data_IF_400516851080
#
_entry.id   IF_400516851080
#
_cell.length_a   1.000
_cell.length_b   1.000
_cell.length_c   1.000
_cell.angle_alpha   90.00
_cell.angle_beta   90.00
_cell.angle_gamma   90.00
#
_symmetry.space_group_name_H-M   'P 1'
#
loop_
_entity.id
_entity.type
_entity.pdbx_description
1 polymer ?
#
# COMPACT_ATOMS: atom_id res chain seq x y z
N UNK A 1 -14.31 15.24 -12.32
CA UNK A 1 -14.25 14.40 -11.17
C UNK A 1 -15.24 13.23 -12.29
N UNK A 2 -16.36 13.20 -12.41
CA UNK A 2 -17.29 12.28 -12.53
C UNK A 2 -16.82 11.67 -14.27
N UNK A 3 -15.86 12.18 -14.92
CA UNK A 3 -15.45 11.60 -16.36
C UNK A 3 -14.48 10.61 -15.97
N UNK A 4 -13.44 11.12 -15.02
CA UNK A 4 -12.25 10.35 -14.60
C UNK A 4 -13.16 8.79 -14.18
N UNK A 5 -13.72 8.66 -12.88
CA UNK A 5 -14.72 7.63 -12.70
C UNK A 5 -15.54 7.02 -13.60
N UNK A 6 -16.13 7.41 -14.65
CA UNK A 6 -16.47 6.88 -15.52
C UNK A 6 -15.92 6.03 -16.93
N UNK A 7 -14.31 6.56 -17.05
CA UNK A 7 -13.62 5.74 -17.54
C UNK A 7 -12.74 5.03 -17.18
N UNK A 8 -13.00 4.74 -15.36
CA UNK A 8 -12.15 4.09 -14.81
C UNK A 8 -13.86 2.86 -14.95
N UNK A 9 -14.90 2.94 -14.11
CA UNK A 9 -15.76 1.76 -14.22
C UNK A 9 -15.99 1.38 -16.08
N UNK A 10 -15.53 2.09 -17.15
CA UNK A 10 -15.70 1.42 -18.04
C UNK A 10 -14.67 0.72 -18.84
N UNK A 11 -13.12 1.02 -17.85
CA UNK A 11 -12.41 -0.22 -18.22
C UNK A 11 -11.94 -1.17 -17.71
N UNK A 12 -12.69 -1.03 -16.51
CA UNK A 12 -13.33 -2.63 -15.52
C UNK A 12 -14.57 -3.27 -16.29
N UNK A 13 -15.19 -2.77 -16.59
CA UNK A 13 -16.22 -3.49 -17.73
C UNK A 13 -15.45 -4.27 -18.84
N UNK A 14 -14.88 -3.33 -19.20
CA UNK A 14 -14.17 -3.85 -20.77
C UNK A 14 -13.35 -4.69 -20.86
N UNK A 15 -12.57 -4.85 -19.90
CA UNK A 15 -11.25 -5.91 -19.30
C UNK A 15 -12.06 -7.27 -18.96
N UNK A 16 -13.49 -7.21 -18.54
CA UNK A 16 -13.95 -8.11 -18.17
C UNK A 16 -14.53 -9.02 -18.98
N UNK A 17 -15.13 -8.13 -20.43
CA UNK A 17 -16.00 -9.07 -21.04
C UNK A 17 -14.85 -9.21 -22.33
N UNK A 18 -15.07 -10.92 -22.38
CA UNK A 18 -13.71 -11.56 -23.63
C UNK A 18 -13.97 -11.12 -24.69
N UNK A 19 -15.91 -10.39 -25.25
CA UNK A 19 -15.39 -10.17 -26.65
C UNK A 19 -15.52 -8.54 -27.09
N UNK A 20 -14.89 -7.83 -26.06
CA UNK A 20 -14.75 -6.86 -26.08
C UNK A 20 -12.61 -6.49 -26.54
N UNK A 21 -12.60 -5.89 -27.05
CA UNK A 21 -11.29 -5.96 -27.83
C UNK A 21 -9.97 -6.00 -26.67
N UNK A 22 -10.50 -4.77 -25.71
CA UNK A 22 -9.50 -4.73 -24.30
C UNK A 22 -9.44 -6.08 -23.60
N UNK A 23 -10.35 -6.75 -22.99
CA UNK A 23 -10.77 -7.86 -22.58
C UNK A 23 -9.98 -9.26 -23.33
N UNK A 24 -10.31 -9.29 -24.65
CA UNK A 24 -9.52 -10.09 -25.54
C UNK A 24 -7.79 -10.11 -25.35
N UNK A 25 -7.64 -8.41 -25.20
CA UNK A 25 -6.12 -8.31 -24.88
C UNK A 25 -5.19 -8.76 -24.12
N UNK A 26 -6.44 -8.49 -22.78
CA UNK A 26 -5.87 -8.52 -21.45
C UNK A 26 -6.04 -10.14 -21.04
N UNK A 27 -6.68 -11.19 -21.11
CA UNK A 27 -6.49 -12.50 -21.46
C UNK A 27 -5.43 -12.69 -22.19
N UNK A 28 -5.26 -12.35 -23.19
CA UNK A 28 -4.18 -13.10 -24.11
C UNK A 28 -2.64 -12.85 -23.69
N UNK A 29 -2.29 -11.07 -22.75
CA UNK A 29 -1.21 -10.59 -22.24
C UNK A 29 -1.13 -11.73 -20.84
N UNK A 30 -2.44 -11.99 -19.87
CA UNK A 30 -2.36 -12.88 -18.37
C UNK A 30 -1.80 -14.15 -18.68
N UNK A 31 -2.26 -14.67 -20.63
CA UNK A 31 -1.97 -16.28 -20.73
C UNK A 31 -0.82 -16.37 -21.00
N UNK A 32 -0.09 -15.14 -21.53
CA UNK A 32 1.46 -15.75 -22.11
C UNK A 32 2.05 -14.94 -20.97
N UNK A 33 1.90 -14.24 -19.93
CA UNK A 33 2.65 -13.63 -18.56
C UNK A 33 2.55 -14.91 -17.85
N UNK A 34 1.67 -15.58 -17.65
CA UNK A 34 1.41 -16.79 -16.92
C UNK A 34 1.99 -18.36 -17.50
N UNK A 35 2.49 -18.23 -18.88
CA UNK A 35 3.28 -19.39 -19.48
C UNK A 35 4.52 -18.94 -19.17
N UNK A 36 4.62 -18.03 -19.11
CA UNK A 36 6.44 -17.30 -18.64
C UNK A 36 7.19 -17.46 -18.16
N UNK A 37 5.88 -16.96 -16.80
CA UNK A 37 6.56 -16.89 -15.37
C UNK A 37 5.93 -18.01 -14.03
N UNK A 38 5.09 -18.78 -14.88
CA UNK A 38 4.21 -20.04 -14.23
C UNK A 38 4.98 -21.53 -14.24
N UNK A 39 5.00 -22.26 -13.02
CA UNK A 39 5.48 -23.59 -13.47
C UNK A 39 6.91 -23.60 -13.06
N UNK A 40 7.80 -25.17 -13.44
CA UNK A 40 9.34 -25.68 -13.07
C UNK A 40 10.24 -24.48 -13.60
N UNK A 41 9.91 -23.82 -14.44
CA UNK A 41 10.68 -22.38 -14.79
C UNK A 41 10.96 -21.46 -14.33
N UNK A 42 9.93 -20.72 -13.15
CA UNK A 42 9.75 -20.25 -12.59
C UNK A 42 11.32 -19.82 -11.42
N UNK A 43 11.96 -18.87 -11.83
CA UNK A 43 12.91 -18.73 -10.95
C UNK A 43 13.36 -16.91 -10.36
N UNK A 44 13.64 -16.98 -9.43
CA UNK A 44 14.12 -15.26 -9.00
C UNK A 44 14.37 -14.00 -9.52
N UNK A 45 15.57 -14.96 -10.79
CA UNK A 45 16.46 -14.25 -11.58
C UNK A 45 15.30 -13.33 -12.38
N UNK A 46 13.96 -13.83 -12.90
CA UNK A 46 13.05 -13.54 -13.99
C UNK A 46 12.14 -12.46 -13.10
N UNK A 47 12.46 -12.41 -11.97
CA UNK A 47 11.57 -10.72 -11.33
C UNK A 47 11.43 -9.75 -11.64
N UNK A 48 12.63 -9.16 -12.45
CA UNK A 48 13.04 -7.88 -12.71
C UNK A 48 12.28 -7.83 -14.29
N UNK A 49 12.59 -8.68 -15.01
CA UNK A 49 11.65 -8.84 -15.98
C UNK A 49 10.06 -9.05 -16.19
N UNK A 50 9.65 -9.07 -15.46
CA UNK A 50 8.56 -9.85 -14.69
C UNK A 50 7.54 -8.51 -14.59
N UNK A 51 8.74 -7.80 -13.70
CA UNK A 51 8.19 -6.44 -13.18
C UNK A 51 8.35 -5.10 -14.75
N UNK A 52 8.97 -5.41 -15.32
CA UNK A 52 9.27 -4.57 -16.63
C UNK A 52 8.22 -4.45 -17.59
N UNK A 53 8.00 -6.23 -17.74
CA UNK A 53 6.83 -6.68 -18.78
C UNK A 53 5.56 -5.63 -17.84
N UNK A 54 4.98 -5.95 -16.92
CA UNK A 54 3.81 -5.04 -16.55
C UNK A 54 4.10 -3.82 -16.44
N UNK A 55 5.22 -3.07 -16.17
CA UNK A 55 5.15 -1.50 -16.37
C UNK A 55 5.17 -1.14 -18.30
N UNK A 56 5.33 -2.15 -18.90
CA UNK A 56 5.43 -2.47 -20.37
C UNK A 56 4.00 -2.46 -20.53
N UNK A 57 3.43 -3.40 -20.31
CA UNK A 57 1.50 -3.72 -20.16
C UNK A 57 1.19 -1.96 -19.89
N UNK A 58 1.69 -1.50 -18.58
CA UNK A 58 0.85 -0.15 -18.11
C UNK A 58 1.04 0.61 -19.04
N UNK A 59 2.25 0.75 -19.61
CA UNK A 59 2.30 2.17 -20.64
C UNK A 59 1.74 2.01 -21.42
N UNK A 60 1.46 0.66 -22.21
CA UNK A 60 1.34 0.58 -24.04
C UNK A 60 -0.14 0.35 -23.79
N UNK A 61 -0.99 -0.37 -22.76
CA UNK A 61 -2.45 -0.17 -22.26
C UNK A 61 -2.79 1.46 -22.01
N UNK A 62 -2.15 2.41 -21.12
CA UNK A 62 -2.33 3.34 -21.16
C UNK A 62 -2.38 4.74 -22.50
N UNK A 63 -1.48 3.85 -23.55
CA UNK A 63 -1.47 4.89 -25.13
C UNK A 63 -2.58 4.50 -25.47
N UNK A 64 -3.13 3.28 -25.60
CA UNK A 64 -4.69 2.88 -26.22
C UNK A 64 -5.89 3.41 -25.37
N UNK A 65 -5.65 3.53 -24.22
CA UNK A 65 -6.91 3.89 -23.66
C UNK A 65 -7.20 5.66 -23.83
N UNK A 66 -5.95 6.26 -23.73
CA UNK A 66 -5.66 7.75 -24.26
C UNK A 66 -6.63 8.51 -25.35
N UNK A 67 -6.09 7.25 -26.50
CA UNK A 67 -7.07 6.99 -28.06
C UNK A 67 -7.80 6.91 -27.99
N UNK A 68 -8.87 6.20 -26.95
CA UNK A 68 -10.03 6.14 -26.56
C UNK A 68 -10.48 6.75 -25.61
N UNK A 69 -9.57 7.97 -25.61
CA UNK A 69 -10.26 8.82 -24.44
C UNK A 69 -9.52 10.28 -24.41
N UNK A 70 -9.82 10.64 -25.45
CA UNK A 70 -8.57 12.24 -26.14
C UNK A 70 -8.85 13.33 -24.72
N UNK A 71 -9.91 13.48 -23.85
CA UNK A 71 -10.03 13.91 -23.03
C UNK A 71 -9.20 13.81 -21.54
N UNK A 72 -8.52 12.22 -21.66
CA UNK A 72 -7.54 11.95 -20.54
C UNK A 72 -6.57 12.74 -20.72
N UNK A 73 -5.92 13.37 -19.41
CA UNK A 73 -4.36 14.12 -19.25
C UNK A 73 -3.66 12.77 -19.69
N UNK A 74 -2.24 13.56 -19.78
CA UNK A 74 -0.88 13.00 -19.62
C UNK A 74 -0.68 12.01 -18.27
N UNK A 75 0.22 11.45 -18.40
CA UNK A 75 0.77 10.71 -17.28
C UNK A 75 1.81 12.29 -16.52
N UNK A 76 0.96 11.97 -15.41
CA UNK A 76 1.58 13.36 -14.05
C UNK A 76 0.26 14.54 -14.25
N UNK A 77 -0.60 14.41 -15.56
CA UNK A 77 -1.11 15.79 -15.62
C UNK A 77 -2.41 15.77 -14.18
N UNK A 78 -2.32 17.12 -13.36
CA UNK A 78 -3.48 17.55 -12.34
C UNK A 78 -4.52 17.19 -13.37
N UNK A 79 -5.57 16.62 -12.12
CA UNK A 79 -7.19 16.69 -12.50
C UNK A 79 -7.68 18.07 -11.94
N UNK A 80 -7.90 19.41 -12.64
CA UNK A 80 -8.57 20.48 -11.20
C UNK A 80 -9.88 19.86 -10.37
N UNK A 81 -9.96 20.14 -9.22
CA UNK A 81 -11.15 20.16 -8.65
C UNK A 81 -11.74 20.96 -8.97
N UNK A 82 -13.32 20.86 -8.79
CA UNK A 82 -14.09 21.75 -9.18
C UNK A 82 -14.20 22.66 -8.00
N UNK A 83 -13.11 23.91 -8.34
CA UNK A 83 -13.69 24.89 -7.37
C UNK A 83 -14.89 24.94 -6.69
N UNK A 84 -15.49 24.65 -5.81
CA UNK A 84 -16.90 25.26 -5.02
C UNK A 84 -16.62 26.11 -5.11
N UNK A 85 -16.95 27.54 -5.96
CA UNK A 85 -17.07 29.24 -5.74
C UNK A 85 -18.27 29.59 -6.36
N UNK A 86 -19.23 29.60 -5.08
CA UNK A 86 -20.37 30.63 -5.79
C UNK A 86 -21.30 30.70 -4.11
N UNK A 87 -20.59 31.92 -3.28
CA UNK A 87 -21.46 32.75 -2.44
C UNK A 87 -22.22 32.02 -1.55
N UNK A 88 -21.75 32.70 -0.60
CA UNK A 88 -22.50 33.98 0.42
C UNK A 88 -21.91 34.63 1.46
N UNK A 89 -21.62 35.79 2.49
CA UNK A 89 -21.05 36.16 3.24
C UNK A 89 -21.80 36.59 4.18
N UNK A 90 -21.59 35.98 5.70
CA UNK A 90 -21.66 36.80 6.75
C UNK A 90 -20.53 36.26 7.75
N UNK A 91 -19.79 37.48 8.69
CA UNK A 91 -19.50 37.44 10.09
C UNK A 91 -19.20 36.42 10.92
N UNK A 92 -18.27 36.17 11.77
CA UNK A 92 -17.53 36.69 13.20
C UNK A 92 -16.36 36.09 13.46
N UNK A 93 -15.56 36.04 13.88
CA UNK A 93 -14.67 36.76 14.83
C UNK A 93 -13.73 35.62 15.04
N UNK A 94 -12.39 35.32 14.92
CA UNK A 94 -10.92 34.60 16.04
C UNK A 94 -10.83 33.44 15.96
N UNK A 95 -10.13 32.89 15.53
CA UNK A 95 -8.72 32.53 16.24
C UNK A 95 -7.95 31.74 15.03
N UNK A 96 -6.51 31.65 15.10
CA UNK A 96 -5.73 31.24 14.00
C UNK A 96 -4.96 30.32 14.26
N UNK A 97 -4.89 29.42 13.62
CA UNK A 97 -4.11 28.16 13.24
C UNK A 97 -4.05 26.55 13.11
N UNK A 98 -5.07 26.15 12.30
CA UNK A 98 -5.37 24.72 11.74
C UNK A 98 -4.73 25.31 10.71
N UNK A 99 -3.23 24.01 10.33
CA UNK A 99 -2.57 23.81 9.34
C UNK A 99 -2.73 22.94 8.28
N UNK A 100 -3.99 23.56 7.78
CA UNK A 100 -4.45 22.61 6.90
C UNK A 100 -3.60 22.32 5.61
N UNK A 101 -2.73 21.64 5.21
CA UNK A 101 -1.71 21.02 4.46
C UNK A 101 -2.59 20.50 3.07
N UNK A 102 -1.91 21.46 2.19
CA UNK A 102 -2.85 21.57 0.83
C UNK A 102 -3.11 20.09 0.22
N UNK A 103 -4.24 19.71 -0.04
CA UNK A 103 -4.46 18.69 -0.38
C UNK A 103 -3.91 17.98 -1.66
N UNK A 104 -3.10 17.19 -1.93
CA UNK A 104 -2.54 17.29 -3.57
C UNK A 104 -3.61 17.00 -4.20
N UNK A 105 -3.84 17.77 -5.14
CA UNK A 105 -5.02 17.25 -6.42
C UNK A 105 -4.66 16.51 -7.24
N UNK A 106 -5.93 15.41 -7.40
CA UNK A 106 -5.72 14.24 -8.06
C UNK A 106 -4.65 14.14 -8.94
N UNK A 107 -3.52 13.97 -9.14
CA UNK A 107 -2.57 13.33 -10.54
C UNK A 107 -2.96 11.83 -11.04
N UNK A 108 -3.30 12.19 -12.73
CA UNK A 108 -3.49 11.19 -13.73
C UNK A 108 -2.62 10.21 -13.17
N UNK A 109 -2.47 9.16 -12.92
CA UNK A 109 -1.24 8.08 -12.89
C UNK A 109 -2.20 6.84 -14.04
N UNK A 110 -1.24 6.02 -14.57
CA UNK A 110 -1.37 4.92 -15.53
C UNK A 110 -1.65 4.04 -14.25
N UNK A 111 -0.57 3.95 -13.90
CA UNK A 111 -1.07 2.89 -12.46
C UNK A 111 -2.03 2.64 -11.75
N UNK A 112 -2.19 4.08 -11.32
CA UNK A 112 -3.60 4.21 -10.65
C UNK A 112 -5.02 3.64 -11.36
N UNK A 113 -5.14 3.84 -12.78
CA UNK A 113 -6.01 3.44 -13.67
C UNK A 113 -5.83 1.86 -13.75
N UNK A 114 -4.86 1.45 -14.53
CA UNK A 114 -4.72 -0.13 -14.82
C UNK A 114 -4.08 -0.75 -13.74
N UNK A 115 -3.63 -0.93 -12.66
CA UNK A 115 -3.43 -1.95 -12.07
C UNK A 115 -4.14 -2.49 -11.29
N UNK A 116 -5.34 -1.79 -10.91
CA UNK A 116 -6.30 -2.51 -10.43
C UNK A 116 -7.63 -3.76 -11.21
N UNK A 117 -7.16 -3.45 -12.82
CA UNK A 117 -7.26 -4.31 -13.65
C UNK A 117 -6.91 -5.32 -13.82
N UNK A 118 -5.35 -4.89 -13.98
CA UNK A 118 -4.22 -5.97 -14.58
C UNK A 118 -3.79 -6.43 -13.28
N UNK A 119 -3.23 -6.22 -12.16
CA UNK A 119 -2.56 -6.60 -11.07
C UNK A 119 -3.62 -7.75 -10.52
N UNK A 120 -4.61 -8.13 -10.00
CA UNK A 120 -5.08 -8.90 -9.37
C UNK A 120 -4.77 -10.70 -10.37
N UNK A 121 -4.82 -10.10 -11.78
CA UNK A 121 -5.07 -11.00 -12.98
C UNK A 121 -3.46 -11.93 -13.11
N UNK A 122 -2.34 -11.01 -12.79
CA UNK A 122 -0.97 -11.12 -12.71
C UNK A 122 -0.64 -11.86 -11.13
N UNK A 123 -1.46 -11.31 -10.33
CA UNK A 123 -0.04 -11.19 -9.05
C UNK A 123 -0.13 -12.61 -8.69
N UNK A 124 -0.53 -13.95 -8.74
CA UNK A 124 -0.16 -14.97 -8.53
C UNK A 124 0.99 -15.13 -9.05
N UNK A 125 1.84 -15.62 -9.99
CA UNK A 125 2.83 -15.34 -11.01
C UNK A 125 3.82 -14.18 -10.34
N UNK A 126 3.25 -12.94 -10.34
CA UNK A 126 4.36 -12.27 -9.93
C UNK A 126 5.07 -12.06 -8.39
N UNK A 127 3.60 -12.76 -7.47
CA UNK A 127 4.00 -12.83 -6.00
C UNK A 127 4.46 -14.50 -5.79
N UNK A 128 4.73 -15.14 -6.55
CA UNK A 128 5.67 -16.32 -6.57
C UNK A 128 6.90 -16.17 -6.71
N UNK A 129 7.78 -14.94 -7.52
CA UNK A 129 8.71 -14.51 -7.72
C UNK A 129 9.26 -13.85 -6.98
N UNK A 130 8.67 -12.86 -6.51
CA UNK A 130 8.55 -12.30 -4.77
C UNK A 130 8.81 -13.09 -3.81
N UNK A 131 8.05 -13.93 -3.42
CA UNK A 131 8.72 -14.95 -2.62
C UNK A 131 9.77 -16.23 -3.03
N UNK A 132 10.28 -15.83 -4.67
CA UNK A 132 11.19 -16.80 -4.44
C UNK A 132 12.43 -15.69 -4.57
N UNK A 133 12.70 -14.78 -4.17
CA UNK A 133 13.37 -13.45 -3.91
C UNK A 133 13.59 -13.25 -2.58
N UNK A 134 12.76 -13.21 -2.01
CA UNK A 134 12.90 -12.96 -0.34
C UNK A 134 12.47 -14.25 0.29
N UNK A 135 13.21 -15.46 -0.20
CA UNK A 135 12.82 -16.49 0.70
C UNK A 135 13.23 -16.51 2.33
N UNK A 136 14.96 -16.25 2.00
CA UNK A 136 15.57 -16.58 2.89
C UNK A 136 15.21 -15.07 3.79
N UNK A 137 15.35 -14.06 3.82
CA UNK A 137 14.86 -12.80 4.06
C UNK A 137 13.34 -13.10 5.16
N UNK A 138 12.77 -13.33 4.34
CA UNK A 138 11.28 -13.79 4.85
C UNK A 138 11.22 -15.21 5.92
N UNK A 139 12.33 -16.03 5.94
CA UNK A 139 12.41 -17.00 6.73
C UNK A 139 13.24 -16.60 8.00
N UNK A 140 13.99 -15.20 8.05
CA UNK A 140 14.83 -15.27 8.78
C UNK A 140 13.66 -13.86 9.77
N UNK A 141 13.21 -13.24 9.36
CA UNK A 141 12.24 -12.51 9.66
C UNK A 141 11.40 -13.24 10.41
N UNK A 142 10.85 -14.72 9.68
CA UNK A 142 9.36 -15.50 10.59
C UNK A 142 9.68 -15.98 11.67
N UNK A 143 10.98 -16.26 11.60
CA UNK A 143 12.03 -17.07 12.89
C UNK A 143 11.93 -16.40 13.74
N UNK A 144 12.15 -14.87 13.89
CA UNK A 144 12.11 -13.74 15.05
C UNK A 144 11.12 -13.51 15.08
N UNK A 145 9.81 -13.27 14.57
CA UNK A 145 7.81 -13.46 14.68
C UNK A 145 7.58 -14.31 15.39
N UNK A 146 7.58 -15.41 15.34
CA UNK A 146 8.11 -16.55 15.70
C UNK A 146 8.39 -16.82 17.56
N UNK A 147 9.60 -16.31 17.58
CA UNK A 147 10.50 -16.04 18.71
C UNK A 147 9.76 -15.36 19.42
N UNK A 148 9.25 -13.85 19.39
CA UNK A 148 8.75 -12.66 19.88
C UNK A 148 7.14 -12.81 20.69
N UNK A 149 6.85 -13.52 19.86
CA UNK A 149 5.27 -13.80 19.96
C UNK A 149 5.16 -15.16 20.88
N UNK A 150 6.04 -15.37 21.23
CA UNK A 150 5.79 -16.34 22.44
C UNK A 150 5.76 -15.72 23.67
N UNK A 151 6.13 -14.36 23.68
CA UNK A 151 5.72 -13.48 25.10
C UNK A 151 4.18 -12.52 25.08
N UNK A 152 3.71 -12.26 26.32
CA UNK A 152 2.78 -11.70 26.41
C UNK A 152 2.20 -10.46 25.70
N UNK A 153 1.64 -9.83 25.58
CA UNK A 153 1.37 -8.56 24.72
C UNK A 153 2.57 -7.82 25.86
N UNK A 154 2.21 -7.80 27.43
CA UNK A 154 2.54 -6.71 28.03
C UNK A 154 4.43 -6.88 28.16
N UNK A 155 4.65 -7.75 28.25
CA UNK A 155 6.18 -7.94 27.90
C UNK A 155 6.47 -7.66 26.68
N UNK A 156 6.15 -8.22 25.52
CA UNK A 156 6.29 -7.41 24.53
C UNK A 156 6.34 -5.82 24.44
N UNK A 157 5.43 -5.36 24.88
CA UNK A 157 5.34 -3.78 24.82
C UNK A 157 6.09 -3.61 25.52
N UNK A 158 6.69 -4.04 26.74
CA UNK A 158 7.87 -3.47 27.29
C UNK A 158 9.36 -3.50 27.12
N UNK A 159 9.66 -4.75 26.52
CA UNK A 159 10.46 -5.62 25.92
C UNK A 159 10.62 -4.13 24.21
N UNK A 160 9.61 -3.67 24.05
CA UNK A 160 9.81 -2.69 22.66
C UNK A 160 10.03 -1.21 22.99
N UNK A 161 10.21 -0.59 24.41
CA UNK A 161 10.12 -0.22 25.08
C UNK A 161 9.25 1.43 24.86
N UNK A 162 7.49 0.69 24.99
CA UNK A 162 6.41 0.72 24.63
C UNK A 162 6.31 2.04 25.68
N UNK A 163 5.91 3.23 26.33
CA UNK A 163 5.81 3.97 27.36
C UNK A 163 4.78 3.35 28.10
N UNK A 164 4.44 3.76 29.30
CA UNK A 164 3.69 2.65 30.07
C UNK A 164 1.89 3.32 29.79
N UNK A 165 1.96 4.42 29.45
CA UNK A 165 0.69 5.08 28.95
C UNK A 165 0.04 4.54 28.42
N UNK A 166 0.33 3.79 27.22
CA UNK A 166 -0.18 2.70 26.20
C UNK A 166 -0.20 1.34 26.46
N UNK A 167 -0.21 1.05 27.92
CA UNK A 167 0.32 -0.66 27.55
C UNK A 167 -1.44 -0.98 28.24
N UNK A 168 -2.36 -0.08 28.46
CA UNK A 168 -3.44 -0.56 28.62
C UNK A 168 -4.51 -0.87 27.54
N UNK A 169 -4.02 -0.26 26.16
CA UNK A 169 -5.08 -0.13 24.52
C UNK A 169 -4.69 -0.86 24.27
N UNK A 170 -6.16 -1.54 23.16
CA UNK A 170 -5.60 -3.19 22.87
C UNK A 170 -5.54 -2.21 21.08
N UNK A 171 -4.34 -3.14 20.50
CA UNK A 171 -4.31 -3.30 19.26
C UNK A 171 -4.70 -4.22 17.86
N UNK A 172 -5.58 -4.26 18.75
CA UNK A 172 -6.56 -5.68 17.84
C UNK A 172 -7.00 -5.19 16.57
N UNK A 173 -7.97 -3.94 16.76
CA UNK A 173 -8.01 -3.59 15.55
C UNK A 173 -7.17 -2.85 14.14
N UNK A 174 -6.14 -2.23 14.44
CA UNK A 174 -5.16 -1.85 14.24
C UNK A 174 -3.91 -3.15 13.27
N UNK A 175 -3.92 -4.43 13.92
CA UNK A 175 -3.79 -5.62 13.52
C UNK A 175 -3.96 -6.27 12.55
N UNK A 176 -5.73 -6.58 13.39
CA UNK A 176 -6.51 -7.09 12.01
C UNK A 176 -6.26 -6.13 10.47
N UNK A 177 -6.38 -5.01 11.07
CA UNK A 177 -6.29 -4.00 9.64
C UNK A 177 -4.61 -4.10 8.94
N UNK A 178 -4.05 -4.03 9.58
CA UNK A 178 -2.57 -4.18 8.58
C UNK A 178 -2.71 -5.96 7.98
N UNK A 179 -3.29 -7.17 8.57
CA UNK A 179 -3.12 -7.94 8.00
C UNK A 179 -3.93 -8.67 6.69
N UNK A 180 -4.37 -6.88 6.23
CA UNK A 180 -4.98 -7.57 4.92
C UNK A 180 -4.28 -6.47 3.58
N UNK A 181 -3.16 -6.30 4.26
CA UNK A 181 -1.54 -6.50 3.29
C UNK A 181 -2.04 -7.48 2.11
N UNK A 182 -1.87 -8.71 2.85
CA UNK A 182 -2.11 -9.82 1.97
C UNK A 182 -3.08 -10.44 1.48
N UNK A 183 -4.19 -9.08 1.68
CA UNK A 183 -5.68 -9.64 0.60
C UNK A 183 -5.84 -8.72 -0.42
N UNK A 184 -4.86 -7.73 -0.73
CA UNK A 184 -5.12 -6.42 -1.38
C UNK A 184 -3.70 -6.56 -2.64
N UNK A 185 -4.46 -6.21 -3.44
CA UNK A 185 -3.56 -6.54 -4.65
C UNK A 185 -2.42 -5.25 -5.13
N UNK A 186 -3.00 -3.86 -5.19
CA UNK A 186 -2.56 -2.92 -5.80
C UNK A 186 -1.76 -2.37 -4.73
N UNK A 187 -0.51 -1.93 -4.96
CA UNK A 187 0.57 -1.02 -4.07
C UNK A 187 -0.56 0.48 -3.39
N UNK A 188 -1.72 0.93 -4.60
CA UNK A 188 -2.80 1.92 -3.70
C UNK A 188 -3.16 1.52 -2.18
N UNK A 189 -3.88 0.40 -2.50
CA UNK A 189 -4.61 -0.23 -1.52
C UNK A 189 -3.42 -1.02 -0.84
N UNK A 190 -2.65 -1.51 -0.30
CA UNK A 190 -2.01 -1.97 0.39
C UNK A 190 -1.17 -0.78 1.31
N UNK A 191 -1.04 0.50 0.89
CA UNK A 191 -0.51 1.76 0.99
C UNK A 191 -1.88 2.24 1.75
N UNK A 192 -2.68 2.10 1.39
CA UNK A 192 -4.05 2.69 2.26
C UNK A 192 -4.53 1.92 3.23
N UNK A 193 -4.11 0.33 3.56
CA UNK A 193 -4.04 -0.63 4.62
C UNK A 193 -3.10 0.01 5.82
N UNK A 194 -1.74 0.45 4.96
CA UNK A 194 -1.00 0.70 6.06
C UNK A 194 -1.40 2.12 6.92
N UNK A 195 -1.83 2.92 5.84
CA UNK A 195 -2.51 4.40 6.05
C UNK A 195 -3.47 4.56 7.39
N UNK A 196 -4.49 3.32 7.01
CA UNK A 196 -5.39 3.33 8.06
C UNK A 196 -4.67 2.38 9.60
N UNK A 197 -3.86 1.59 9.80
CA UNK A 197 -3.43 0.99 10.38
C UNK A 197 -2.70 1.75 11.00
N UNK A 198 -1.82 3.12 10.75
CA UNK A 198 -1.89 4.33 11.98
C UNK A 198 -3.06 5.10 12.40
N UNK A 199 -4.35 5.52 11.62
CA UNK A 199 -5.28 5.50 12.39
C UNK A 199 -5.50 5.07 13.29
N UNK A 200 -5.96 3.46 12.95
CA UNK A 200 -6.39 2.96 13.92
C UNK A 200 -5.42 2.86 15.42
N UNK A 201 -4.24 2.80 15.04
CA UNK A 201 -2.93 3.02 16.34
C UNK A 201 -3.24 4.23 17.09
N UNK A 202 -3.76 5.46 16.35
CA UNK A 202 -3.79 6.47 16.61
C UNK A 202 -4.98 7.24 17.64
N UNK A 203 -6.14 6.49 17.21
CA UNK A 203 -7.48 6.35 17.59
C UNK A 203 -8.04 5.19 18.64
N UNK A 204 -6.76 4.26 19.34
CA UNK A 204 -6.53 3.69 20.11
C UNK A 204 -6.45 4.15 21.73
N UNK A 205 -4.95 4.58 21.19
CA UNK A 205 -4.12 5.54 21.95
C UNK A 205 -4.92 6.91 22.57
N UNK A 206 -5.37 7.65 21.60
CA UNK A 206 -6.42 8.74 22.26
C UNK A 206 -7.81 8.34 23.10
N UNK A 207 -8.35 7.33 23.02
CA UNK A 207 -9.07 7.04 23.72
C UNK A 207 -8.84 6.52 25.02
N UNK A 208 -7.46 5.66 25.60
CA UNK A 208 -6.89 5.38 26.36
C UNK A 208 -6.09 6.36 27.11
N UNK A 209 -5.65 7.57 26.14
CA UNK A 209 -4.81 8.54 26.93
C UNK A 209 -6.21 9.61 27.19
N UNK A 210 -6.44 10.24 28.55
CA UNK A 210 -7.35 11.31 28.75
C UNK A 210 -6.60 12.97 27.96
N UNK A 211 -5.70 12.79 27.36
CA UNK A 211 -5.27 14.19 26.77
C UNK A 211 -4.84 14.47 26.05
N UNK A 212 -4.53 15.90 25.13
CA UNK A 212 -4.09 15.89 24.01
C UNK A 212 -2.52 15.30 23.62
N UNK A 213 -2.20 14.36 23.50
CA UNK A 213 -1.19 13.68 23.15
C UNK A 213 0.10 14.39 21.98
N UNK A 214 0.73 14.95 21.48
CA UNK A 214 1.15 14.89 20.40
C UNK A 214 2.34 13.89 20.38
N UNK A 215 2.02 13.10 19.41
CA UNK A 215 2.81 12.07 18.85
C UNK A 215 4.26 12.52 18.39
N UNK A 216 5.38 12.13 19.22
CA UNK A 216 6.76 11.58 18.11
C UNK A 216 6.61 10.39 17.59
N UNK A 217 7.31 10.55 16.46
CA UNK A 217 7.92 9.17 15.66
C UNK A 217 8.75 8.07 16.53
N UNK A 218 9.46 8.73 17.99
CA UNK A 218 9.92 7.45 19.10
C UNK A 218 8.70 7.23 19.72
N UNK A 219 7.82 7.43 19.97
CA UNK A 219 6.26 6.63 20.69
C UNK A 219 5.61 5.81 19.47
N UNK A 220 5.67 6.21 18.34
CA UNK A 220 4.66 5.78 17.18
C UNK A 220 5.84 4.21 16.62
N UNK A 221 6.82 4.42 16.76
CA UNK A 221 7.40 3.51 15.62
C UNK A 221 7.31 2.10 16.72
N UNK A 222 7.74 2.18 18.14
CA UNK A 222 7.64 1.05 18.86
C UNK A 222 5.98 -0.11 19.50
N UNK A 223 5.00 0.57 18.39
CA UNK A 223 4.01 0.53 18.67
C UNK A 223 3.77 0.21 17.14
N UNK A 224 3.81 0.77 16.37
CA UNK A 224 4.03 0.26 15.02
C UNK A 224 4.39 -0.73 15.10
N UNK A 225 6.14 -1.50 15.38
CA UNK A 225 6.39 -2.69 15.25
C UNK A 225 5.72 -3.71 16.52
N UNK A 226 5.59 -3.55 17.61
CA UNK A 226 4.53 -4.45 17.90
C UNK A 226 3.27 -4.79 17.48
N UNK A 227 2.52 -3.58 16.68
CA UNK A 227 1.71 -4.19 15.31
C UNK A 227 1.81 -5.45 14.37
N UNK A 228 3.44 -4.95 13.70
CA UNK A 228 3.69 -5.79 12.87
C UNK A 228 4.11 -7.17 13.59
N UNK A 229 4.83 -7.02 14.34
CA UNK A 229 4.83 -8.58 15.12
C UNK A 229 3.63 -9.46 15.36
N UNK A 230 2.37 -8.28 15.76
CA UNK A 230 1.65 -9.20 16.07
C UNK A 230 0.47 -9.64 15.17
N UNK A 231 0.68 -9.08 13.68
CA UNK A 231 0.22 -8.87 12.65
C UNK A 231 0.34 -10.43 11.72
N UNK A 232 1.74 -10.86 12.00
CA UNK A 232 2.39 -12.02 11.54
C UNK A 232 1.95 -12.44 10.29
N UNK A 233 2.55 -11.44 9.25
CA UNK A 233 2.44 -11.70 7.98
C UNK A 233 3.80 -12.30 7.97
N UNK A 234 3.33 -13.63 7.20
CA UNK A 234 4.82 -14.77 6.50
C UNK A 234 5.80 -14.12 5.56
N UNK A 235 4.90 -13.60 4.67
CA UNK A 235 6.22 -13.21 3.45
C UNK A 235 5.83 -11.36 3.19
N UNK A 236 6.40 -10.72 4.52
CA UNK A 236 6.11 -9.72 4.52
C UNK A 236 7.17 -8.80 3.46
N UNK A 237 8.49 -9.12 3.43
CA UNK A 237 9.32 -8.63 2.23
C UNK A 237 8.59 -9.09 1.14
N UNK A 238 8.43 -9.78 0.70
CA UNK A 238 8.06 -9.73 -0.93
C UNK A 238 6.76 -8.96 -0.69
N UNK A 239 5.79 -8.35 -0.24
CA UNK A 239 4.93 -7.21 0.16
C UNK A 239 5.77 -5.89 -0.07
N UNK A 240 6.66 -5.86 1.18
CA UNK A 240 7.24 -4.23 0.45
C UNK A 240 8.17 -4.39 -0.45
N UNK A 241 8.66 -5.32 -1.12
CA UNK A 241 9.22 -5.47 -2.31
C UNK A 241 8.17 -5.18 -3.57
N UNK A 242 6.82 -5.38 -3.17
CA UNK A 242 5.90 -5.47 -4.70
C UNK A 242 5.44 -3.81 -4.05
N UNK A 243 5.67 -3.50 -3.25
CA UNK A 243 5.08 -2.35 -3.14
C UNK A 243 6.25 -1.23 -3.76
N UNK A 244 7.49 -1.40 -3.36
CA UNK A 244 8.47 -0.95 -3.66
C UNK A 244 8.65 -0.40 -5.17
N UNK A 245 8.92 -1.75 -5.65
CA UNK A 245 8.81 -1.67 -7.60
C UNK A 245 7.91 -1.64 -8.56
N UNK A 246 5.95 -1.86 -7.59
CA UNK A 246 4.90 -1.06 -8.36
C UNK A 246 4.92 0.35 -7.91
N UNK A 247 4.70 0.86 -6.97
CA UNK A 247 4.04 2.21 -6.30
C UNK A 247 4.62 2.98 -7.36
N UNK A 248 3.45 4.23 -7.27
CA UNK A 248 4.01 5.55 -8.52
C UNK A 248 4.75 6.38 -7.37
N UNK A 249 5.88 7.06 -8.43
CA UNK A 249 6.80 8.34 -8.03
C UNK A 249 6.68 9.05 -7.19
N UNK A 250 4.85 9.50 -7.76
CA UNK A 250 4.57 10.76 -6.98
C UNK A 250 4.21 10.15 -5.76
N UNK A 251 3.41 9.27 -5.59
CA UNK A 251 3.13 8.48 -3.79
C UNK A 251 4.58 8.60 -2.78
N UNK A 252 5.47 8.29 -3.65
CA UNK A 252 6.69 8.08 -2.90
C UNK A 252 7.22 8.78 -2.13
N UNK A 253 7.17 10.27 -2.16
CA UNK A 253 7.31 11.18 -1.71
C UNK A 253 6.67 12.35 -0.26
N UNK A 254 5.23 11.58 -0.87
CA UNK A 254 3.97 12.04 0.60
C UNK A 254 3.73 11.30 1.83
N UNK A 255 3.08 11.17 2.32
CA UNK A 255 2.67 10.89 3.89
C UNK A 255 2.99 9.06 3.57
N UNK A 256 1.98 8.50 2.86
CA UNK A 256 2.29 7.43 2.51
C UNK A 256 3.67 6.74 2.06
N UNK A 257 4.27 7.23 1.45
CA UNK A 257 6.00 7.32 1.51
C UNK A 257 6.82 6.96 2.68
N UNK A 258 6.24 7.96 3.71
CA UNK A 258 6.89 7.81 5.00
C UNK A 258 6.75 6.97 5.47
N UNK A 259 4.94 6.43 5.34
CA UNK A 259 4.66 5.16 6.21
C UNK A 259 4.79 3.83 5.50
N UNK A 260 4.98 3.71 4.40
CA UNK A 260 5.67 2.58 3.81
C UNK A 260 7.19 2.63 4.40
N UNK A 261 8.10 3.87 4.10
CA UNK A 261 9.17 3.62 5.04
C UNK A 261 9.82 3.14 6.40
N UNK A 262 8.37 3.56 6.92
CA UNK A 262 8.37 3.16 8.09
C UNK A 262 7.94 1.06 8.52
N UNK A 263 7.22 0.88 7.89
CA UNK A 263 7.00 -0.74 7.45
C UNK A 263 8.16 -1.08 7.22
N UNK A 264 9.00 -0.47 6.48
CA UNK A 264 10.08 -1.38 5.82
C UNK A 264 11.32 -1.26 6.67
N UNK A 265 11.45 -0.19 7.51
CA UNK A 265 12.38 -0.03 8.87
C UNK A 265 11.71 -1.24 10.28
N UNK A 266 10.35 -1.37 10.10
CA UNK A 266 9.97 -2.36 11.24
C UNK A 266 10.28 -3.74 10.34
N UNK A 267 10.16 -4.14 9.13
CA UNK A 267 10.78 -5.39 8.47
C UNK A 267 12.21 -5.51 9.02
N UNK A 268 13.32 -4.43 8.65
CA UNK A 268 14.80 -4.74 8.75
C UNK A 268 15.07 -4.74 10.08
N UNK A 269 14.05 -4.30 11.43
CA UNK A 269 14.54 -4.09 12.81
C UNK A 269 14.29 -5.72 13.46
N UNK A 270 12.93 -6.39 12.97
CA UNK A 270 12.71 -7.48 13.23
C UNK A 270 13.59 -8.35 12.66
N UNK A 271 14.11 -8.32 11.63
CA UNK A 271 15.39 -9.57 10.96
C UNK A 271 16.74 -9.15 11.68
N UNK A 272 16.76 -7.87 12.48
CA UNK A 272 18.41 -7.83 13.27
C UNK A 272 18.26 -7.98 14.06
N UNK A 273 17.06 -8.19 14.79
CA UNK A 273 16.66 -8.43 16.34
C UNK A 273 17.72 -9.29 16.85
N UNK A 274 18.58 -9.07 17.37
CA UNK A 274 19.70 -9.73 17.86
C UNK A 274 19.11 -10.91 18.80
N UNK A 275 19.19 -12.04 19.65
CA UNK A 275 19.41 -12.79 20.65
C UNK A 275 20.68 -12.46 21.26
N UNK A 276 20.12 -12.22 22.47
CA UNK A 276 20.49 -11.53 23.52
C UNK A 276 20.25 -13.03 24.52
#
# INVERSE_FOLDING_TARGET
MEKYDSIRRYLIKACDTPLHPLGRLMETLVAVYRMTYVGVGANRRLLLQAVNEIMSYLARIFQLVRFLFPDLPEEGGAIPEPSSDSQDKKDSNCTDNQLESPKPGRVVSSSALLLPVLLPRLYPPLFTLYALEKEREDDVYWECVLRLNKQPDMALLAFLGVVSSTKDACFASATETLQQISTTFTPSDKLQVIQLTFEEITKEVMSSLKDNFLWSMDDLFPVFLYVVLRARIRNLGSEVSLIEDLMDPCVQHGEHGIMFTTLKACYYQIQHEKTT
#
